data_IF_555921318091
#
_entry.id   IF_555921318091
#
_cell.length_a   1.000
_cell.length_b   1.000
_cell.length_c   1.000
_cell.angle_alpha   90.00
_cell.angle_beta   90.00
_cell.angle_gamma   90.00
#
_symmetry.space_group_name_H-M   'P 1'
#
loop_
_entity.id
_entity.type
_entity.pdbx_description
1 polymer ?
#
# COMPACT_ATOMS: atom_id res chain seq x y z
N UNK A 1 31.80 5.95 4.93
CA UNK A 1 31.34 6.06 4.05
C UNK A 1 29.76 6.68 4.21
N UNK A 2 28.75 6.90 3.71
CA UNK A 2 27.46 7.48 4.08
C UNK A 2 26.41 6.35 3.43
N UNK A 3 25.52 5.97 3.87
CA UNK A 3 25.20 4.21 2.68
C UNK A 3 24.15 5.44 2.35
N UNK A 4 23.84 5.20 0.98
CA UNK A 4 22.56 5.78 -0.26
C UNK A 4 21.74 5.19 0.74
N UNK A 5 20.73 5.95 1.25
CA UNK A 5 19.52 5.67 1.38
C UNK A 5 18.81 4.78 0.01
N UNK A 6 18.69 3.89 0.19
CA UNK A 6 17.85 3.02 -0.63
C UNK A 6 16.63 3.94 -0.75
N UNK A 7 16.19 4.68 -2.12
CA UNK A 7 15.23 5.70 -2.50
C UNK A 7 14.66 4.08 -2.45
N UNK A 8 13.25 4.28 -1.56
CA UNK A 8 12.42 3.41 -1.35
C UNK A 8 11.52 3.71 -2.29
N UNK A 9 11.22 2.77 -3.68
CA UNK A 9 9.87 3.00 -4.39
C UNK A 9 8.88 3.22 -4.12
N UNK A 10 8.15 4.32 -3.49
CA UNK A 10 6.82 4.63 -2.89
C UNK A 10 5.58 3.95 -3.37
N UNK A 11 5.82 4.34 -4.87
CA UNK A 11 4.65 2.64 -5.13
C UNK A 11 4.92 2.09 -5.33
N UNK A 12 5.92 1.25 -5.30
CA UNK A 12 6.22 -0.58 -4.85
C UNK A 12 5.79 -0.17 -3.30
N UNK A 13 6.46 0.59 -1.98
CA UNK A 13 5.44 0.61 -0.77
C UNK A 13 4.22 0.58 -0.87
N UNK A 14 3.72 1.32 -1.84
CA UNK A 14 1.63 1.28 -1.55
C UNK A 14 1.11 0.22 -1.91
N UNK A 15 2.08 -0.38 -2.97
CA UNK A 15 0.90 -1.81 -3.94
C UNK A 15 1.59 -2.74 -2.87
N UNK A 16 2.62 -2.83 -1.97
CA UNK A 16 2.50 -4.11 -1.17
C UNK A 16 1.61 -3.71 0.03
N UNK A 17 1.48 -2.39 0.56
CA UNK A 17 0.60 -2.34 1.71
C UNK A 17 -0.73 -2.49 1.12
N UNK A 18 -1.26 -2.27 0.21
CA UNK A 18 -2.88 -2.61 -0.22
C UNK A 18 -2.56 -4.03 -0.64
N UNK A 19 -1.13 -5.17 -1.46
CA UNK A 19 -1.73 -6.57 -1.40
C UNK A 19 -1.62 -7.00 0.15
N UNK A 20 -1.40 -6.68 1.09
CA UNK A 20 -1.32 -7.12 2.53
C UNK A 20 -2.70 -6.46 2.86
N UNK A 21 -3.19 -5.36 2.79
CA UNK A 21 -4.80 -5.29 3.66
C UNK A 21 -5.74 -6.05 2.80
N UNK A 22 -5.40 -5.83 1.32
CA UNK A 22 -6.73 -6.37 0.49
C UNK A 22 -6.60 -7.91 0.55
N UNK A 23 -5.96 -8.87 0.24
CA UNK A 23 -5.35 -9.71 0.38
C UNK A 23 -5.49 -10.55 -0.87
N UNK A 24 -4.65 -9.21 -1.74
CA UNK A 24 -4.65 -9.59 -3.22
C UNK A 24 -3.29 -9.91 -3.46
N UNK A 25 -2.83 -10.26 -4.66
CA UNK A 25 -1.56 -10.63 -5.51
C UNK A 25 -1.29 -8.81 -5.73
N UNK A 26 0.16 -8.75 -5.34
CA UNK A 26 0.78 -7.44 -5.78
C UNK A 26 0.84 -6.92 -7.36
N UNK A 27 0.60 -7.80 -8.16
CA UNK A 27 0.27 -8.33 -9.71
C UNK A 27 -0.83 -7.55 -10.04
N UNK A 28 -2.02 -7.73 -9.48
CA UNK A 28 -2.96 -7.02 -9.93
C UNK A 28 -3.42 -5.67 -9.46
N UNK A 29 -2.75 -5.74 -8.69
CA UNK A 29 -2.60 -3.98 -8.16
C UNK A 29 -1.82 -3.02 -9.33
N UNK A 30 -2.77 -2.28 -10.04
CA UNK A 30 -1.88 -1.40 -11.40
C UNK A 30 -2.35 0.36 -10.90
N UNK A 31 -1.27 0.72 -11.00
CA UNK A 31 -1.55 2.11 -10.56
C UNK A 31 -2.25 2.95 -10.79
N UNK A 32 -3.22 2.75 -12.24
CA UNK A 32 -4.59 3.12 -12.49
C UNK A 32 -5.62 2.78 -11.56
N UNK A 33 -5.56 1.22 -10.69
CA UNK A 33 -6.39 0.89 -10.33
C UNK A 33 -7.04 1.67 -9.24
N UNK A 34 -8.46 1.63 -9.65
CA UNK A 34 -9.61 2.39 -8.88
C UNK A 34 -9.58 1.43 -7.21
N UNK A 35 -9.34 1.48 -6.08
CA UNK A 35 -9.31 1.03 -4.59
C UNK A 35 -11.21 0.59 -4.40
N UNK A 36 -11.93 1.55 -4.98
CA UNK A 36 -13.38 0.52 -4.75
C UNK A 36 -13.89 -0.25 -5.84
N UNK A 37 -13.71 0.31 -7.26
CA UNK A 37 -14.36 -0.48 -8.47
C UNK A 37 -13.35 -1.39 -9.02
N UNK A 38 -12.18 -1.49 -8.78
CA UNK A 38 -11.35 -2.34 -9.39
C UNK A 38 -11.05 -3.41 -8.58
N UNK A 39 -10.33 -3.59 -7.20
CA UNK A 39 -9.86 -4.10 -5.72
C UNK A 39 -10.93 -3.81 -4.62
N UNK A 40 -12.25 -3.64 -5.06
CA UNK A 40 -13.08 -4.18 -4.58
C UNK A 40 -13.44 -3.31 -2.94
N UNK A 41 -12.63 -2.92 -2.45
CA UNK A 41 -12.24 -2.35 -1.24
C UNK A 41 -13.40 -1.55 -0.92
N UNK A 42 -13.48 -1.89 0.08
CA UNK A 42 -14.72 -1.64 0.90
C UNK A 42 -14.29 -0.73 2.45
N UNK A 43 -15.29 0.54 2.95
CA UNK A 43 -15.03 1.10 4.06
C UNK A 43 -13.54 0.21 5.35
N UNK A 44 -14.15 -0.68 5.52
CA UNK A 44 -13.60 -1.50 6.20
C UNK A 44 -11.90 -1.75 5.98
N UNK A 45 -11.78 -2.65 4.99
CA UNK A 45 -10.06 -2.12 4.33
C UNK A 45 -9.56 -0.47 3.99
N UNK A 46 -10.59 0.25 3.49
CA UNK A 46 -10.30 1.47 3.63
C UNK A 46 -9.45 1.59 5.00
N UNK A 47 -10.67 1.67 6.07
CA UNK A 47 -9.68 2.03 7.51
C UNK A 47 -8.76 1.19 7.63
N UNK A 48 -8.34 0.04 7.38
CA UNK A 48 -7.45 -0.34 8.02
C UNK A 48 -6.23 0.39 7.17
N UNK A 49 -5.91 0.71 5.78
CA UNK A 49 -4.73 1.33 4.89
C UNK A 49 -4.72 2.22 5.97
N UNK A 50 -5.82 3.10 6.85
CA UNK A 50 -5.06 4.22 7.15
C UNK A 50 -4.18 3.90 8.54
N UNK A 51 -4.82 3.03 8.88
CA UNK A 51 -4.34 2.70 10.21
C UNK A 51 -2.96 2.22 10.36
N UNK A 52 -2.31 1.39 8.98
CA UNK A 52 -1.14 0.59 8.68
C UNK A 52 -0.53 1.64 8.53
N UNK A 53 -0.82 2.39 7.41
CA UNK A 53 0.47 3.94 7.22
C UNK A 53 0.54 4.55 8.43
N UNK A 54 -0.43 4.86 9.29
CA UNK A 54 -0.31 5.80 10.51
C UNK A 54 0.77 4.92 11.45
N UNK A 55 0.90 4.09 11.54
CA UNK A 55 1.93 2.96 11.84
C UNK A 55 3.40 3.11 11.30
N UNK A 56 3.29 3.22 10.29
CA UNK A 56 4.54 3.67 8.99
C UNK A 56 5.34 4.94 9.37
N UNK A 57 4.37 5.84 10.36
CA UNK A 57 4.91 7.20 11.04
C UNK A 57 5.50 7.42 12.00
N UNK A 58 4.64 6.53 12.48
CA UNK A 58 5.06 6.24 14.15
C UNK A 58 6.23 5.77 14.86
N UNK A 59 7.55 5.54 14.12
CA UNK A 59 8.40 3.99 14.44
C UNK A 59 9.90 5.45 14.23
#
# INVERSE_FOLDING_TARGET
MKTPYALIDLNELVRRVLSDVLNLDVSVIKPESSLINDLNADSLELRKLMTVTGGYYVK
#
